data_IF_444261197925
#
_entry.id   IF_444261197925
#
_cell.length_a   1.000
_cell.length_b   1.000
_cell.length_c   1.000
_cell.angle_alpha   90.00
_cell.angle_beta   90.00
_cell.angle_gamma   90.00
#
_symmetry.space_group_name_H-M   'P 1'
#
loop_
_entity.id
_entity.type
_entity.pdbx_description
1 polymer ?
#
# COMPACT_ATOMS: atom_id res chain seq x y z
N UNK A 1 -14.78 -15.92 -13.86
CA UNK A 1 -12.99 -15.35 -14.53
C UNK A 1 -12.64 -14.11 -14.03
N UNK A 2 -11.63 -14.43 -13.42
CA UNK A 2 -11.09 -13.18 -12.56
C UNK A 2 -10.79 -11.50 -13.94
N UNK A 3 -11.30 -10.77 -12.34
CA UNK A 3 -11.43 -9.31 -13.65
C UNK A 3 -9.85 -8.74 -14.24
N UNK A 4 -9.93 -8.68 -15.15
CA UNK A 4 -8.23 -8.11 -15.81
C UNK A 4 -7.48 -6.81 -14.57
N UNK A 5 -8.51 -5.90 -14.58
CA UNK A 5 -7.72 -4.52 -13.25
C UNK A 5 -7.49 -5.55 -12.16
N UNK A 6 -7.83 -6.56 -11.95
CA UNK A 6 -7.93 -6.48 -10.68
C UNK A 6 -6.53 -8.17 -10.35
N UNK A 7 -6.51 -8.58 -11.61
CA UNK A 7 -5.37 -9.49 -12.28
C UNK A 7 -4.11 -8.53 -12.13
N UNK A 8 -4.13 -7.24 -12.54
CA UNK A 8 -3.20 -6.28 -12.83
C UNK A 8 -2.79 -5.93 -11.86
N UNK A 9 -3.17 -5.35 -10.95
CA UNK A 9 -3.22 -5.19 -9.50
C UNK A 9 -2.57 -6.34 -8.74
N UNK A 10 -2.35 -7.52 -8.55
CA UNK A 10 -1.97 -8.61 -7.88
C UNK A 10 -0.58 -9.20 -8.66
N UNK A 11 -0.26 -8.52 -9.78
CA UNK A 11 1.00 -8.59 -10.59
C UNK A 11 1.83 -7.77 -10.37
N UNK A 12 1.34 -6.39 -10.26
CA UNK A 12 2.37 -5.67 -9.89
C UNK A 12 2.35 -5.82 -8.19
N UNK A 13 1.17 -6.00 -7.36
CA UNK A 13 1.86 -6.27 -5.97
C UNK A 13 2.77 -7.41 -5.45
N UNK A 14 2.72 -8.58 -6.69
CA UNK A 14 3.67 -9.64 -6.07
C UNK A 14 5.34 -9.21 -6.85
N UNK A 15 5.41 -8.19 -8.23
CA UNK A 15 6.82 -7.74 -8.55
C UNK A 15 7.28 -7.13 -7.27
N UNK A 16 6.47 -6.43 -6.51
CA UNK A 16 6.82 -5.45 -5.59
C UNK A 16 7.55 -6.69 -4.88
N UNK A 17 6.97 -7.54 -4.23
CA UNK A 17 7.33 -8.49 -3.30
C UNK A 17 8.39 -9.25 -3.44
N UNK A 18 8.64 -9.33 -4.92
CA UNK A 18 9.83 -10.25 -5.82
C UNK A 18 10.96 -9.23 -5.95
N UNK A 19 10.68 -8.18 -6.05
CA UNK A 19 12.02 -7.31 -5.74
C UNK A 19 12.63 -6.82 -5.26
N UNK A 20 11.87 -7.08 -3.98
CA UNK A 20 12.36 -7.42 -2.04
C UNK A 20 13.47 -8.66 -1.37
N UNK A 21 13.11 -9.22 -2.46
CA UNK A 21 13.78 -11.10 -2.46
C UNK A 21 14.96 -10.82 -3.22
N UNK A 22 16.23 -11.26 -2.63
CA UNK A 22 17.68 -11.14 -2.91
C UNK A 22 18.21 -12.56 -4.07
N UNK A 23 17.44 -13.20 -3.97
CA UNK A 23 17.51 -14.33 -4.48
C UNK A 23 16.25 -15.32 -5.01
N UNK A 24 15.01 -14.67 -5.39
CA UNK A 24 14.31 -14.98 -5.95
C UNK A 24 14.86 -16.49 -7.19
N UNK A 25 14.17 -17.46 -7.92
CA UNK A 25 13.97 -18.09 -8.61
C UNK A 25 13.72 -17.50 -10.14
N UNK A 26 13.44 -18.38 -11.39
CA UNK A 26 12.59 -17.93 -12.27
C UNK A 26 11.35 -18.25 -11.98
N UNK A 27 11.00 -18.80 -11.12
CA UNK A 27 9.21 -19.77 -11.65
C UNK A 27 8.44 -18.18 -11.46
N UNK A 28 8.62 -16.93 -11.06
CA UNK A 28 7.40 -15.77 -10.98
C UNK A 28 8.14 -14.67 -12.00
N UNK A 29 9.06 -15.20 -13.11
CA UNK A 29 9.69 -14.19 -14.46
C UNK A 29 8.60 -13.74 -14.78
N UNK A 30 7.53 -14.08 -15.18
CA UNK A 30 6.41 -13.12 -15.81
C UNK A 30 5.40 -12.32 -15.38
N UNK A 31 5.78 -12.46 -13.91
CA UNK A 31 4.73 -11.94 -12.75
C UNK A 31 6.14 -10.60 -12.52
N UNK A 32 7.32 -11.13 -12.78
CA UNK A 32 8.26 -9.83 -12.53
C UNK A 32 8.14 -9.07 -13.66
N UNK A 33 8.15 -9.59 -14.95
CA UNK A 33 8.42 -8.70 -15.80
C UNK A 33 6.92 -8.06 -16.49
N UNK A 34 5.81 -8.68 -16.19
CA UNK A 34 4.56 -7.76 -16.35
C UNK A 34 4.57 -6.90 -15.69
N UNK A 35 4.71 -6.91 -14.06
CA UNK A 35 4.60 -5.95 -13.21
C UNK A 35 5.58 -5.04 -12.88
N UNK A 36 6.83 -5.17 -13.53
CA UNK A 36 7.41 -4.29 -13.58
C UNK A 36 7.67 -3.32 -15.12
N UNK A 37 6.68 -3.82 -16.06
CA UNK A 37 6.13 -3.15 -17.51
C UNK A 37 5.43 -2.23 -16.53
N UNK A 38 4.60 -2.90 -15.91
CA UNK A 38 2.75 -1.70 -15.32
C UNK A 38 3.68 -0.95 -14.63
N UNK A 39 4.55 -0.92 -13.75
CA UNK A 39 5.40 -0.01 -12.64
C UNK A 39 5.86 1.12 -13.67
N UNK A 40 6.49 0.64 -14.56
CA UNK A 40 7.18 1.28 -15.58
C UNK A 40 6.55 2.79 -16.17
N UNK A 41 5.50 2.05 -16.94
CA UNK A 41 4.05 2.22 -18.21
C UNK A 41 3.23 3.38 -16.51
N UNK A 42 3.11 3.10 -15.52
CA UNK A 42 2.36 3.95 -15.15
C UNK A 42 3.60 5.20 -14.42
N UNK A 43 4.37 4.99 -14.01
CA UNK A 43 5.63 6.08 -14.38
C UNK A 43 6.08 6.93 -15.46
N UNK A 44 5.20 6.78 -16.20
CA UNK A 44 6.11 7.38 -17.49
C UNK A 44 4.48 7.88 -17.94
N UNK A 45 3.24 7.23 -17.68
CA UNK A 45 2.25 7.87 -18.17
C UNK A 45 1.66 9.18 -17.50
N UNK A 46 1.24 10.05 -18.27
CA UNK A 46 0.69 11.35 -17.64
C UNK A 46 -1.37 10.83 -18.22
N UNK A 47 -2.23 11.90 -17.83
CA UNK A 47 -3.15 12.33 -18.34
C UNK A 47 -3.43 12.77 -20.19
N UNK A 48 -2.10 13.00 -19.82
CA UNK A 48 -2.24 13.59 -21.74
C UNK A 48 -0.78 12.97 -22.38
N UNK A 49 -0.74 13.12 -23.60
CA UNK A 49 0.65 12.90 -24.66
C UNK A 49 1.37 13.62 -24.12
N UNK A 50 2.58 13.21 -24.09
CA UNK A 50 4.15 13.86 -23.35
C UNK A 50 5.41 12.98 -23.32
N UNK A 51 6.37 13.94 -23.96
CA UNK A 51 7.53 13.37 -24.02
C UNK A 51 8.16 13.65 -23.68
N UNK A 52 9.54 12.58 -22.52
CA UNK A 52 9.92 11.91 -21.41
C UNK A 52 11.22 11.92 -22.45
N UNK A 53 12.25 12.54 -21.63
CA UNK A 53 13.92 12.83 -22.19
C UNK A 53 14.29 11.53 -21.76
N UNK A 54 15.39 10.73 -21.92
CA UNK A 54 16.22 9.82 -21.43
C UNK A 54 16.44 9.66 -20.35
N UNK A 55 17.04 11.05 -19.83
CA UNK A 55 17.61 11.35 -18.07
C UNK A 55 16.44 11.28 -17.29
N UNK A 56 14.89 11.46 -17.38
CA UNK A 56 13.67 11.29 -17.02
C UNK A 56 13.54 10.08 -16.93
N UNK A 57 13.52 9.44 -18.24
CA UNK A 57 13.00 7.64 -18.46
C UNK A 57 14.34 6.54 -17.30
N UNK A 58 15.10 7.45 -16.89
CA UNK A 58 16.44 6.82 -16.36
C UNK A 58 16.27 7.07 -15.27
N UNK A 59 15.80 8.22 -14.96
CA UNK A 59 15.29 8.50 -13.38
C UNK A 59 13.94 8.17 -12.64
N UNK A 60 12.73 7.71 -13.54
CA UNK A 60 12.14 6.98 -13.12
C UNK A 60 11.69 4.91 -13.24
N UNK A 61 12.37 4.77 -14.11
CA UNK A 61 12.77 3.54 -13.95
C UNK A 61 13.53 3.07 -13.09
N UNK A 62 14.48 3.62 -12.46
CA UNK A 62 15.54 3.28 -10.91
C UNK A 62 14.83 3.71 -10.18
N UNK A 63 13.77 4.14 -9.60
CA UNK A 63 13.17 4.57 -9.17
C UNK A 63 11.91 3.13 -9.22
N UNK A 64 11.18 2.79 -9.68
CA UNK A 64 10.52 1.57 -9.48
C UNK A 64 11.03 0.55 -9.86
N UNK A 65 12.51 0.39 -9.08
CA UNK A 65 13.16 -0.89 -9.08
C UNK A 65 13.59 -0.80 -10.34
N UNK A 66 13.83 -0.82 -11.24
CA UNK A 66 14.09 -1.26 -12.55
C UNK A 66 15.86 -0.81 -12.67
N UNK A 67 16.49 -1.84 -13.14
CA UNK A 67 18.07 -1.54 -13.21
C UNK A 67 18.43 -1.16 -14.63
N UNK A 68 19.49 -0.57 -15.01
CA UNK A 68 19.92 -0.31 -15.97
C UNK A 68 19.83 -1.66 -17.01
N UNK A 69 20.03 -2.72 -16.81
CA UNK A 69 20.30 -4.08 -17.86
C UNK A 69 18.29 -4.33 -18.15
N UNK A 70 17.58 -3.70 -17.05
CA UNK A 70 16.18 -4.26 -17.23
C UNK A 70 15.08 -3.51 -18.19
N UNK A 71 15.76 -2.08 -18.15
CA UNK A 71 15.35 -0.65 -18.62
C UNK A 71 14.91 -1.00 -20.11
N UNK A 72 15.71 -0.89 -20.53
CA UNK A 72 15.91 -1.35 -22.29
C UNK A 72 14.91 -2.10 -23.00
N UNK A 73 14.87 -3.76 -22.26
CA UNK A 73 13.91 -4.31 -22.83
C UNK A 73 12.56 -4.58 -22.26
N UNK A 74 12.41 -3.48 -20.97
CA UNK A 74 10.73 -3.23 -20.25
C UNK A 74 10.49 -2.28 -21.57
N UNK A 75 11.07 -1.19 -21.97
CA UNK A 75 10.89 -0.21 -22.79
C UNK A 75 10.42 -0.98 -24.41
N UNK A 76 11.34 -1.90 -24.91
CA UNK A 76 10.81 -2.32 -26.23
C UNK A 76 9.27 -3.33 -26.10
N UNK A 77 9.46 -4.12 -25.07
CA UNK A 77 8.03 -5.02 -24.42
C UNK A 77 6.68 -3.90 -24.72
N UNK A 78 7.17 -2.93 -23.71
CA UNK A 78 5.98 -1.65 -24.06
C UNK A 78 5.88 -1.09 -25.19
N UNK A 79 6.72 -1.33 -26.39
CA UNK A 79 6.73 -0.24 -27.48
C UNK A 79 6.13 -2.11 -28.82
N UNK A 80 6.12 -2.39 -28.45
CA UNK A 80 5.71 -3.99 -28.44
C UNK A 80 4.67 -3.76 -28.82
N UNK A 81 3.81 -3.67 -27.43
CA UNK A 81 2.36 -3.59 -27.40
C UNK A 81 1.55 -2.47 -27.42
N UNK A 82 2.38 -1.12 -28.32
CA UNK A 82 1.69 0.10 -28.73
C UNK A 82 1.59 0.69 -27.07
N UNK A 83 2.27 0.55 -26.47
CA UNK A 83 1.87 1.55 -25.07
C UNK A 83 2.60 2.97 -25.15
N UNK A 84 3.89 2.52 -25.53
CA UNK A 84 4.86 3.81 -25.80
C UNK A 84 5.30 3.86 -27.34
N UNK A 85 5.83 5.19 -27.77
CA UNK A 85 6.96 5.16 -28.83
C UNK A 85 8.03 6.01 -28.37
N UNK A 86 8.90 5.97 -29.84
CA UNK A 86 9.86 6.93 -29.67
C UNK A 86 10.03 7.82 -30.48
N UNK A 87 10.21 9.32 -29.99
CA UNK A 87 10.17 10.51 -31.05
C UNK A 87 11.05 10.56 -31.54
N UNK A 88 11.61 11.55 -32.95
CA UNK A 88 12.38 11.56 -33.76
C UNK A 88 14.19 11.59 -32.50
N UNK A 89 13.83 12.16 -32.17
CA UNK A 89 15.12 12.46 -31.22
C UNK A 89 15.47 11.09 -29.99
N UNK A 90 14.59 10.26 -30.33
CA UNK A 90 14.71 9.00 -29.18
C UNK A 90 14.15 9.24 -28.01
N UNK A 91 13.42 10.32 -27.75
CA UNK A 91 12.39 10.33 -26.57
C UNK A 91 11.34 9.66 -26.08
N UNK A 92 11.06 9.17 -25.26
CA UNK A 92 10.00 8.44 -24.98
C UNK A 92 8.71 9.35 -24.87
N UNK A 93 8.06 8.63 -25.76
CA UNK A 93 6.26 9.25 -26.03
C UNK A 93 5.16 8.13 -25.54
N UNK A 94 4.63 8.57 -24.28
CA UNK A 94 3.55 7.77 -23.48
C UNK A 94 2.07 8.29 -24.05
N UNK A 95 1.73 7.59 -24.71
CA UNK A 95 -0.05 7.64 -24.86
C UNK A 95 -0.42 7.93 -23.55
N UNK A 96 -1.64 8.70 -23.65
CA UNK A 96 -2.00 9.11 -22.42
C UNK A 96 -3.32 8.12 -22.45
N UNK A 97 -2.79 7.58 -20.70
CA UNK A 97 -3.50 6.06 -20.93
C UNK A 97 -3.97 6.30 -18.92
N UNK A 98 -5.73 5.70 -18.70
CA UNK A 98 -5.79 5.82 -17.46
C UNK A 98 -4.91 4.89 -16.76
N UNK A 99 -4.94 4.76 -14.93
CA UNK A 99 -4.64 3.71 -14.09
C UNK A 99 -5.54 2.24 -14.81
N UNK A 100 -6.49 2.10 -14.92
CA UNK A 100 -7.36 1.42 -15.17
C UNK A 100 -7.11 0.72 -16.54
N UNK A 101 -6.37 1.39 -16.88
CA UNK A 101 -6.12 0.79 -18.31
C UNK A 101 -4.56 0.37 -18.40
N UNK A 102 -3.91 0.88 -18.07
CA UNK A 102 -2.47 0.22 -17.00
C UNK A 102 -2.75 -1.12 -16.77
N UNK A 103 -3.62 -1.22 -15.31
CA UNK A 103 -3.51 -2.38 -15.00
C UNK A 103 -4.12 -3.71 -15.86
N UNK A 104 -4.87 -3.31 -16.76
CA UNK A 104 -5.44 -4.31 -18.26
C UNK A 104 -4.16 -4.24 -18.85
N UNK A 105 -3.54 -3.56 -19.05
CA UNK A 105 -2.17 -3.99 -19.99
C UNK A 105 -1.30 -4.33 -19.30
N UNK A 106 -1.11 -4.72 -18.27
CA UNK A 106 0.06 -5.50 -16.74
C UNK A 106 -0.84 -6.90 -17.21
N UNK A 107 -1.98 -7.31 -17.04
CA UNK A 107 -2.79 -8.48 -17.42
C UNK A 107 -2.32 -9.12 -18.41
N UNK A 108 -2.85 -7.95 -19.40
CA UNK A 108 -2.63 -8.39 -21.16
C UNK A 108 -0.91 -9.07 -20.87
N UNK A 109 -0.16 -8.34 -20.63
CA UNK A 109 1.07 -8.37 -20.81
C UNK A 109 1.81 -9.94 -20.14
N UNK A 110 1.08 -10.68 -18.92
CA UNK A 110 1.24 -11.33 -17.99
C UNK A 110 0.76 -12.63 -18.89
N UNK A 111 -0.83 -12.34 -19.75
CA UNK A 111 -1.27 -13.69 -20.59
C UNK A 111 -0.89 -14.02 -21.46
N UNK A 112 0.14 -12.95 -22.50
CA UNK A 112 0.40 -12.97 -23.20
C UNK A 112 2.09 -13.83 -23.36
N UNK A 113 2.53 -13.88 -22.02
CA UNK A 113 3.86 -15.16 -21.78
C UNK A 113 3.61 -16.08 -22.33
N UNK A 114 4.47 -17.06 -22.69
CA UNK A 114 4.46 -18.25 -22.88
C UNK A 114 5.69 -18.69 -22.02
N UNK A 115 5.30 -19.43 -21.20
CA UNK A 115 5.72 -20.07 -20.20
C UNK A 115 5.38 -21.66 -19.60
N UNK A 116 6.34 -22.55 -19.16
CA UNK A 116 6.22 -23.91 -18.61
C UNK A 116 5.50 -23.72 -17.45
N UNK A 117 5.53 -22.46 -16.59
CA UNK A 117 5.23 -22.37 -15.23
C UNK A 117 4.05 -21.46 -14.87
N UNK A 118 3.18 -20.90 -16.12
CA UNK A 118 2.28 -20.02 -16.15
C UNK A 118 0.99 -20.48 -15.03
N UNK A 119 0.96 -21.67 -14.77
CA UNK A 119 0.23 -21.88 -14.00
C UNK A 119 0.58 -22.08 -13.01
N UNK A 120 1.32 -22.40 -12.32
CA UNK A 120 1.66 -21.60 -10.55
C UNK A 120 1.82 -20.24 -10.42
N UNK A 121 2.43 -19.36 -11.55
CA UNK A 121 1.91 -17.84 -11.32
C UNK A 121 0.66 -17.34 -11.33
N UNK A 122 -0.41 -18.03 -12.14
CA UNK A 122 -2.30 -17.84 -11.96
C UNK A 122 -2.31 -18.20 -10.86
N UNK A 123 -1.90 -19.31 -10.06
CA UNK A 123 -2.28 -19.68 -8.72
C UNK A 123 -1.83 -18.83 -7.56
N UNK A 124 -0.73 -18.26 -7.72
CA UNK A 124 -0.24 -17.24 -6.84
C UNK A 124 -0.84 -16.39 -6.76
N UNK A 125 -0.93 -15.93 -8.36
CA UNK A 125 -2.37 -14.55 -8.32
C UNK A 125 -4.10 -15.20 -7.52
N UNK A 126 -4.25 -15.95 -7.59
CA UNK A 126 -5.43 -16.41 -7.49
C UNK A 126 -5.55 -16.87 -5.74
N UNK A 127 -4.94 -17.18 -5.03
CA UNK A 127 -4.22 -17.72 -3.91
C UNK A 127 -4.47 -16.18 -3.28
N UNK A 128 -3.59 -15.09 -3.47
CA UNK A 128 -3.75 -14.04 -2.85
C UNK A 128 -5.23 -13.50 -2.95
N UNK A 129 -5.58 -13.16 -4.41
CA UNK A 129 -7.09 -12.73 -4.15
C UNK A 129 -7.69 -13.74 -2.94
N UNK A 130 -8.15 -15.10 -3.11
CA UNK A 130 -8.64 -15.72 -2.29
C UNK A 130 -8.09 -15.22 -0.73
N UNK A 131 -7.09 -15.16 -0.47
CA UNK A 131 -6.40 -15.04 0.98
C UNK A 131 -7.34 -13.17 1.72
N UNK A 132 -7.04 -12.12 0.47
CA UNK A 132 -7.42 -10.92 0.58
C UNK A 132 -9.21 -10.89 1.10
N UNK A 133 -10.00 -12.02 0.79
CA UNK A 133 -11.41 -11.85 0.93
C UNK A 133 -11.44 -12.37 2.19
N UNK A 134 -10.59 -13.57 2.49
CA UNK A 134 -10.73 -13.99 3.98
C UNK A 134 -10.03 -15.13 4.36
N UNK A 135 -9.76 -14.59 5.79
CA UNK A 135 -8.26 -16.08 6.12
C UNK A 135 -9.19 -17.44 5.60
N UNK A 136 -8.45 -18.11 5.03
CA UNK A 136 -8.97 -19.35 4.24
C UNK A 136 -7.51 -20.86 4.91
N UNK A 137 -8.12 -22.08 5.04
CA UNK A 137 -7.19 -22.88 5.38
C UNK A 137 -6.07 -23.60 4.29
N UNK A 138 -4.90 -23.49 4.42
CA UNK A 138 -4.42 -24.75 3.33
C UNK A 138 -5.03 -25.41 3.15
N UNK A 139 -5.31 -26.83 3.69
CA UNK A 139 -6.04 -27.58 2.97
C UNK A 139 -7.20 -27.65 2.69
N UNK A 140 -8.21 -26.49 2.84
CA UNK A 140 -9.45 -26.21 2.08
C UNK A 140 -9.00 -25.84 0.61
N UNK A 141 -8.39 -25.08 0.39
CA UNK A 141 -7.93 -23.89 -0.83
C UNK A 141 -7.02 -25.19 -1.84
N UNK A 142 -6.27 -26.23 -1.27
CA UNK A 142 -5.36 -26.82 -2.09
C UNK A 142 -6.01 -27.46 -2.86
N UNK A 143 -7.22 -28.17 -2.56
CA UNK A 143 -7.75 -28.91 -3.90
C UNK A 143 -8.33 -28.11 -4.96
N UNK A 144 -9.01 -26.82 -4.95
CA UNK A 144 -9.46 -25.63 -5.63
C UNK A 144 -7.75 -26.07 -6.71
N UNK A 145 -6.95 -25.18 -6.32
CA UNK A 145 -5.54 -25.20 -6.91
C UNK A 145 -5.16 -26.26 -7.59
N UNK A 146 -5.72 -27.06 -6.86
CA UNK A 146 -4.74 -28.43 -8.21
C UNK A 146 -5.36 -28.76 -9.04
N UNK A 147 -7.27 -28.54 -9.39
CA UNK A 147 -8.24 -28.47 -10.11
C UNK A 147 -8.43 -27.80 -11.14
N UNK A 148 -8.28 -26.40 -10.70
CA UNK A 148 -8.14 -25.26 -11.52
C UNK A 148 -6.57 -25.17 -12.51
N UNK A 149 -5.41 -25.42 -12.17
CA UNK A 149 -4.52 -24.98 -12.05
C UNK A 149 -3.46 -26.28 -12.73
N UNK A 150 -4.08 -27.64 -12.67
CA UNK A 150 -3.45 -28.59 -12.90
C UNK A 150 -2.35 -28.76 -12.39
N UNK A 151 -2.24 -28.29 -10.91
CA UNK A 151 -0.82 -28.32 -10.16
C UNK A 151 -0.74 -29.80 -9.46
N UNK A 152 0.37 -30.27 -9.51
CA UNK A 152 1.00 -31.63 -9.26
C UNK A 152 1.03 -31.18 -7.28
N UNK A 153 1.11 -32.03 -6.76
CA UNK A 153 1.50 -32.37 -5.12
C UNK A 153 2.99 -31.42 -4.82
N UNK A 154 3.66 -31.57 -5.87
CA UNK A 154 4.82 -30.84 -5.43
C UNK A 154 4.92 -29.50 -5.34
N UNK A 155 4.38 -29.10 -6.63
CA UNK A 155 3.97 -27.37 -7.62
C UNK A 155 3.35 -27.00 -6.79
N UNK A 156 2.19 -27.52 -5.76
CA UNK A 156 1.23 -27.12 -4.62
C UNK A 156 2.12 -26.85 -3.30
N UNK A 157 2.78 -27.26 -2.65
CA UNK A 157 3.72 -27.50 -1.61
C UNK A 157 4.70 -26.40 -2.17
N UNK A 158 5.30 -26.20 -3.35
CA UNK A 158 6.05 -25.16 -3.46
C UNK A 158 5.47 -23.89 -3.79
N UNK A 159 4.27 -23.90 -4.49
CA UNK A 159 3.85 -22.48 -4.10
C UNK A 159 3.30 -22.03 -2.57
N UNK A 160 2.88 -22.88 -2.01
CA UNK A 160 2.53 -22.35 -0.91
C UNK A 160 4.22 -22.05 -0.19
N UNK A 161 5.18 -23.06 0.28
CA UNK A 161 6.13 -22.08 0.59
C UNK A 161 6.77 -20.99 -0.15
N UNK A 162 6.69 -20.49 -1.22
CA UNK A 162 6.64 -19.15 -1.59
C UNK A 162 6.21 -18.37 -1.63
N UNK A 163 4.81 -18.75 -1.61
CA UNK A 163 3.77 -17.67 -1.36
C UNK A 163 3.83 -16.77 0.19
N UNK A 164 4.19 -17.74 1.24
CA UNK A 164 4.77 -17.85 2.51
C UNK A 164 6.19 -17.04 2.54
N UNK A 165 7.33 -17.35 2.17
CA UNK A 165 8.37 -17.02 2.03
C UNK A 165 8.59 -15.62 1.08
N UNK A 166 8.01 -15.66 0.51
CA UNK A 166 7.88 -13.87 -0.72
C UNK A 166 6.90 -13.11 -0.06
N UNK A 167 5.95 -13.51 1.13
CA UNK A 167 5.33 -12.96 1.28
C UNK A 167 3.96 -12.36 0.21
N UNK A 168 3.59 -13.47 -0.88
CA UNK A 168 2.41 -13.25 -1.18
C UNK A 168 1.02 -13.62 -0.52
N UNK A 169 0.96 -14.18 0.26
CA UNK A 169 0.41 -14.41 1.61
C UNK A 169 0.87 -14.28 2.78
N UNK A 170 0.58 -14.08 3.72
CA UNK A 170 0.28 -14.61 5.17
C UNK A 170 0.16 -15.10 6.03
N UNK A 171 0.82 -16.10 6.68
CA UNK A 171 0.26 -17.48 7.03
C UNK A 171 0.58 -17.16 8.59
N UNK A 172 -1.01 -18.24 9.48
CA UNK A 172 -0.89 -18.39 11.09
C UNK A 172 -0.85 -20.26 11.33
N UNK A 173 -0.43 -20.59 11.96
CA UNK A 173 -0.43 -21.95 12.20
C UNK A 173 -1.42 -22.24 13.46
N UNK A 174 -2.57 -22.34 13.04
CA UNK A 174 -3.39 -22.95 14.50
C UNK A 174 -3.45 -24.67 14.60
N UNK A 175 -2.99 -24.48 15.84
CA UNK A 175 -2.47 -25.81 16.34
C UNK A 175 -3.32 -27.05 15.71
N UNK A 176 -4.30 -27.13 15.84
CA UNK A 176 -5.01 -28.32 15.61
C UNK A 176 -5.68 -28.53 14.08
N UNK A 177 -5.64 -27.15 13.81
CA UNK A 177 -6.83 -26.37 11.96
C UNK A 177 -5.94 -26.46 10.56
N UNK A 178 -4.53 -26.27 11.52
CA UNK A 178 -3.49 -26.14 10.45
C UNK A 178 -2.82 -25.08 9.74
N UNK A 179 -2.16 -24.78 8.61
CA UNK A 179 -1.85 -23.17 8.48
C UNK A 179 -3.26 -22.63 8.07
N UNK A 180 -3.31 -21.49 8.32
CA UNK A 180 -4.23 -20.59 7.90
C UNK A 180 -3.99 -19.23 7.27
N UNK A 181 -3.98 -19.25 5.80
CA UNK A 181 -3.50 -18.12 5.03
C UNK A 181 -4.31 -17.45 4.70
N UNK A 182 -3.97 -16.03 4.77
CA UNK A 182 -4.65 -14.40 4.64
C UNK A 182 -3.85 -13.40 3.81
N UNK A 183 -4.00 -12.24 3.46
CA UNK A 183 -3.52 -11.17 3.14
C UNK A 183 -3.79 -10.14 3.73
N UNK A 184 -2.78 -9.22 3.90
CA UNK A 184 -2.66 -7.92 4.21
C UNK A 184 -3.70 -6.61 4.07
N UNK A 185 -4.56 -7.18 2.71
CA UNK A 185 -5.63 -6.22 1.97
C UNK A 185 -6.58 -6.66 2.63
N UNK A 186 -7.04 -7.77 3.55
CA UNK A 186 -8.39 -8.11 4.72
C UNK A 186 -9.52 -7.37 4.31
N UNK A 187 -8.57 -5.62 4.96
CA UNK A 187 -10.00 -4.85 5.62
C UNK A 187 -10.02 -4.36 4.45
N UNK A 188 -9.29 -4.05 3.76
CA UNK A 188 -9.54 -2.93 2.11
C UNK A 188 -11.16 -3.46 0.94
N UNK A 189 -11.52 -4.34 1.45
CA UNK A 189 -12.90 -5.01 1.23
C UNK A 189 -14.26 -5.18 1.98
N UNK A 190 -15.24 -4.67 1.63
CA UNK A 190 -16.16 -5.66 2.55
C UNK A 190 -15.76 -5.20 4.24
N UNK A 191 -15.51 -3.89 4.49
CA UNK A 191 -14.84 -3.24 5.59
C UNK A 191 -15.93 -3.79 6.88
N UNK A 192 -16.87 -3.23 6.50
CA UNK A 192 -18.65 -3.02 7.54
C UNK A 192 -18.55 -4.90 7.91
N UNK A 193 -18.55 -5.24 6.82
CA UNK A 193 -19.21 -7.04 7.39
C UNK A 193 -18.14 -7.52 7.92
N UNK A 194 -16.72 -7.15 7.93
CA UNK A 194 -15.73 -7.82 8.41
C UNK A 194 -15.55 -7.57 9.84
N UNK A 195 -15.49 -5.81 9.89
CA UNK A 195 -15.36 -5.86 11.54
C UNK A 195 -16.80 -5.96 11.99
N UNK A 196 -17.92 -6.13 11.34
CA UNK A 196 -18.77 -6.85 11.99
C UNK A 196 -18.85 -8.44 12.62
N UNK A 197 -17.59 -9.29 11.97
CA UNK A 197 -17.71 -10.27 12.09
C UNK A 197 -16.52 -10.38 13.61
N UNK A 198 -15.61 -9.09 13.66
CA UNK A 198 -14.60 -9.19 14.35
C UNK A 198 -15.79 -8.45 15.91
N UNK A 199 -16.50 -7.75 15.90
CA UNK A 199 -16.92 -6.80 16.67
C UNK A 199 -17.89 -8.54 17.42
N UNK A 200 -18.51 -9.04 16.70
CA UNK A 200 -19.27 -10.28 17.16
C UNK A 200 -18.20 -11.22 18.13
N UNK A 201 -17.42 -11.35 17.69
CA UNK A 201 -15.78 -12.35 18.63
C UNK A 201 -16.00 -10.97 19.98
N UNK A 202 -15.90 -10.22 19.98
CA UNK A 202 -15.96 -8.90 21.14
C UNK A 202 -17.12 -8.64 22.20
N UNK A 203 -16.47 -8.49 23.82
CA UNK A 203 -17.70 -7.63 24.56
C UNK A 203 -18.15 -6.99 24.30
N UNK A 204 -19.63 -6.62 24.52
CA UNK A 204 -20.13 -4.64 24.43
C UNK A 204 -19.08 -4.12 24.75
N UNK A 205 -18.26 -4.20 25.94
CA UNK A 205 -17.34 -2.60 26.48
C UNK A 205 -16.65 -3.19 25.73
N UNK A 206 -15.81 -3.91 25.00
CA UNK A 206 -14.81 -3.24 23.53
C UNK A 206 -15.07 -2.79 22.64
N UNK A 207 -16.42 -3.32 21.75
CA UNK A 207 -17.41 -3.17 20.83
C UNK A 207 -17.51 -1.27 20.74
N UNK A 208 -17.94 -1.03 22.22
CA UNK A 208 -18.37 0.23 22.47
C UNK A 208 -16.43 1.41 21.71
N UNK A 209 -15.97 0.63 22.64
CA UNK A 209 -14.39 1.43 22.91
C UNK A 209 -13.82 2.00 21.53
N UNK A 210 -14.07 0.48 20.71
CA UNK A 210 -13.24 0.46 19.17
C UNK A 210 -14.30 1.50 18.28
N UNK A 211 -15.93 1.79 18.89
CA UNK A 211 -16.60 2.58 18.09
C UNK A 211 -16.31 4.07 18.20
N UNK A 212 -16.36 4.35 19.71
CA UNK A 212 -15.56 5.83 20.40
C UNK A 212 -14.13 5.98 19.26
N UNK A 213 -12.97 4.99 19.04
CA UNK A 213 -12.13 5.21 18.82
C UNK A 213 -12.46 5.65 17.25
N UNK A 214 -13.24 4.55 16.66
CA UNK A 214 -13.51 4.97 15.11
C UNK A 214 -13.78 6.04 14.62
N UNK A 215 -15.01 6.80 16.07
CA UNK A 215 -15.15 7.95 15.48
C UNK A 215 -14.29 8.78 16.17
N UNK A 216 -13.50 9.49 16.55
CA UNK A 216 -12.31 10.19 16.96
C UNK A 216 -11.56 10.13 15.40
N UNK A 217 -10.85 8.74 15.10
CA UNK A 217 -10.14 9.03 13.64
C UNK A 217 -10.85 9.41 12.58
N UNK A 218 -12.14 9.12 12.34
CA UNK A 218 -12.84 9.84 11.27
C UNK A 218 -13.16 11.49 11.17
N UNK A 219 -12.93 11.77 12.60
CA UNK A 219 -13.53 13.33 13.05
C UNK A 219 -11.89 14.02 12.48
N UNK A 220 -10.87 13.28 13.10
CA UNK A 220 -9.42 13.81 13.00
C UNK A 220 -8.35 13.07 11.78
N UNK A 221 -8.73 12.26 11.00
CA UNK A 221 -7.90 12.08 9.71
C UNK A 221 -7.25 10.41 10.47
N UNK A 222 -6.31 11.36 11.89
CA UNK A 222 -5.17 10.45 12.27
C UNK A 222 -5.33 10.69 13.96
N UNK A 223 -5.06 9.48 14.42
CA UNK A 223 -4.51 9.91 16.05
C UNK A 223 -3.25 8.84 16.41
N UNK A 224 -2.40 9.48 17.45
CA UNK A 224 -1.03 9.04 18.10
C UNK A 224 -1.54 7.72 18.76
N UNK A 225 -0.87 6.52 18.54
CA UNK A 225 -0.79 5.28 19.22
C UNK A 225 -1.40 5.61 20.39
N UNK A 226 -0.70 6.45 20.84
CA UNK A 226 -1.07 6.44 22.53
C UNK A 226 -2.39 6.83 22.91
N UNK A 227 -2.97 7.57 21.95
CA UNK A 227 -4.70 7.94 22.26
C UNK A 227 -5.16 6.70 22.09
N UNK A 228 -5.02 5.70 20.91
CA UNK A 228 -5.53 4.54 20.58
C UNK A 228 -4.93 3.37 22.10
N UNK A 229 -4.18 3.46 22.70
CA UNK A 229 -4.09 2.89 24.29
C UNK A 229 -4.48 3.32 24.81
N UNK A 230 -5.49 4.60 25.21
CA UNK A 230 -5.81 5.17 26.15
C UNK A 230 -7.39 4.99 26.04
N UNK A 231 -7.91 5.07 25.09
CA UNK A 231 -9.14 4.42 24.08
C UNK A 231 -9.44 2.96 24.17
N UNK A 232 -8.68 2.24 23.64
CA UNK A 232 -9.09 1.10 23.49
C UNK A 232 -8.45 -0.22 24.86
N UNK A 233 -7.32 0.49 25.44
CA UNK A 233 -6.41 -0.28 26.31
C UNK A 233 -5.31 -1.18 25.78
N UNK A 234 -4.28 -1.07 25.74
CA UNK A 234 -3.22 -2.27 24.89
C UNK A 234 -3.91 -3.40 24.59
N UNK A 235 -4.33 -4.55 25.54
CA UNK A 235 -4.95 -5.91 25.53
C UNK A 235 -5.52 -5.83 23.86
N UNK A 236 -6.82 -4.61 24.13
CA UNK A 236 -8.02 -4.82 23.14
C UNK A 236 -6.46 -3.98 21.88
N UNK A 237 -5.80 -3.46 21.96
CA UNK A 237 -4.92 -2.53 20.80
C UNK A 237 -4.12 -3.82 19.84
N UNK A 238 -3.35 -4.74 20.81
CA UNK A 238 -2.47 -5.65 20.56
C UNK A 238 -3.16 -7.41 19.81
N UNK A 239 -4.20 -6.44 19.70
CA UNK A 239 -5.91 -7.58 19.25
C UNK A 239 -6.07 -7.06 18.00
N UNK A 240 -6.20 -5.84 17.37
CA UNK A 240 -6.67 -5.19 16.53
C UNK A 240 -5.71 -4.97 15.13
N UNK A 241 -4.14 -4.55 15.74
CA UNK A 241 -3.63 -4.06 15.35
C UNK A 241 -3.01 -5.05 13.79
N UNK A 242 -2.57 -6.66 14.53
CA UNK A 242 -1.81 -7.37 13.56
C UNK A 242 -3.24 -7.63 12.48
N UNK A 243 -4.55 -7.93 12.79
CA UNK A 243 -5.35 -8.46 11.74
C UNK A 243 -5.48 -7.21 10.76
N UNK A 244 -4.92 -6.00 10.87
CA UNK A 244 -5.23 -4.71 10.61
C UNK A 244 -6.60 -3.68 10.77
N UNK A 245 -7.28 -4.03 11.86
CA UNK A 245 -8.55 -3.24 11.65
C UNK A 245 -8.02 -1.57 12.02
N UNK A 246 -6.83 -1.35 12.45
CA UNK A 246 -6.14 -0.08 12.38
C UNK A 246 -4.81 -0.50 11.70
N UNK A 247 -4.77 0.97 10.75
CA UNK A 247 -3.27 0.26 10.09
C UNK A 247 -2.09 1.82 10.78
N UNK A 248 -1.02 1.37 11.28
CA UNK A 248 -0.13 1.80 12.01
C UNK A 248 0.57 2.51 10.86
N UNK A 249 0.98 3.82 11.07
CA UNK A 249 2.42 4.92 10.19
C UNK A 249 2.87 5.64 11.46
N UNK A 250 4.35 5.18 10.93
CA UNK A 250 5.27 5.36 11.54
C UNK A 250 6.05 6.71 10.98
N UNK A 251 5.94 7.94 11.79
CA UNK A 251 6.96 9.21 11.37
C UNK A 251 8.04 9.33 12.53
N UNK A 252 9.45 9.25 11.84
CA UNK A 252 10.29 9.68 12.68
C UNK A 252 11.20 10.55 12.50
N UNK A 253 11.87 11.55 13.30
CA UNK A 253 12.44 12.77 13.35
C UNK A 253 13.74 12.37 14.15
N UNK A 254 14.59 13.38 14.44
CA UNK A 254 15.77 13.46 14.87
C UNK A 254 15.58 13.31 16.78
N UNK A 255 14.30 13.80 16.79
CA UNK A 255 13.65 13.73 18.30
C UNK A 255 12.93 12.54 19.02
N UNK A 256 12.74 11.68 18.15
CA UNK A 256 11.29 10.85 18.21
C UNK A 256 10.56 10.35 17.22
N UNK A 257 10.34 8.86 17.50
CA UNK A 257 9.41 7.99 16.91
C UNK A 257 7.87 8.12 17.38
N UNK A 258 7.23 8.13 16.18
CA UNK A 258 5.94 8.45 16.73
C UNK A 258 5.00 7.86 15.87
N UNK A 259 4.09 6.77 16.18
CA UNK A 259 3.30 5.97 15.57
C UNK A 259 2.00 6.86 15.85
N UNK A 260 1.10 6.40 14.56
CA UNK A 260 -0.47 7.13 13.81
C UNK A 260 -1.09 6.03 13.34
N UNK A 261 -2.21 5.62 13.91
CA UNK A 261 -3.11 4.57 13.36
C UNK A 261 -4.41 5.54 12.66
N UNK A 262 -4.36 4.79 11.45
CA UNK A 262 -5.25 5.76 10.10
C UNK A 262 -6.74 3.97 10.07
N UNK A 263 -8.05 4.56 9.41
CA UNK A 263 -8.76 3.30 8.98
C UNK A 263 -8.11 2.98 7.78
N UNK A 264 -8.11 1.83 7.24
CA UNK A 264 -8.30 1.36 6.00
C UNK A 264 -9.45 1.54 5.22
N UNK A 265 -10.61 1.88 5.80
CA UNK A 265 -11.73 2.09 4.86
C UNK A 265 -11.50 3.52 4.84
N UNK A 266 -11.13 4.32 5.27
CA UNK A 266 -10.80 6.12 4.50
C UNK A 266 -9.83 6.09 3.78
N UNK A 267 -9.13 5.20 2.72
CA UNK A 267 -8.47 5.07 1.92
C UNK A 267 -8.70 4.24 0.88
N UNK A 268 -9.73 2.91 1.49
CA UNK A 268 -9.67 2.27 0.24
C UNK A 268 -11.08 1.44 0.37
N UNK A 269 -12.00 1.74 -0.81
CA UNK A 269 -13.58 1.27 -0.29
C UNK A 269 -14.19 -0.02 -1.40
N UNK A 270 -13.35 -0.06 -2.95
CA UNK A 270 -13.43 -1.09 -3.16
C UNK A 270 -12.42 -1.88 -3.72
N UNK A 271 -11.27 -2.35 -2.60
CA UNK A 271 -10.34 -3.36 -2.58
C UNK A 271 -9.03 -2.79 -3.41
N UNK A 272 -8.16 -3.88 -3.26
CA UNK A 272 -6.89 -3.53 -4.00
C UNK A 272 -6.74 -3.14 -4.95
N UNK A 273 -6.20 -1.65 -5.48
CA UNK A 273 -5.11 -1.48 -6.71
C UNK A 273 -3.85 -1.32 -6.09
N UNK A 274 -2.80 -2.06 -6.66
CA UNK A 274 -1.60 -1.38 -5.63
C UNK A 274 -1.06 -0.86 -6.25
N UNK A 275 -1.78 0.16 -7.24
CA UNK A 275 -0.69 1.14 -7.94
C UNK A 275 -1.41 2.74 -6.72
N UNK A 276 -2.59 2.36 -6.73
CA UNK A 276 -3.36 3.32 -5.62
C UNK A 276 -2.82 3.08 -4.45
N UNK A 277 -2.66 1.96 -3.94
CA UNK A 277 -2.21 1.61 -2.59
C UNK A 277 -0.56 2.28 -2.26
N UNK A 278 -0.36 2.37 -3.08
CA UNK A 278 1.53 3.16 -3.18
C UNK A 278 1.25 4.30 -2.50
N UNK A 279 0.21 5.41 -3.49
CA UNK A 279 -0.49 6.69 -3.42
C UNK A 279 -1.17 6.95 -2.21
N UNK A 280 -1.95 6.21 -1.28
CA UNK A 280 -2.61 6.43 -0.51
C UNK A 280 -1.57 6.17 0.73
N UNK A 281 -0.72 5.11 0.83
CA UNK A 281 0.47 5.08 1.81
C UNK A 281 1.35 6.57 2.29
N UNK A 282 1.62 7.24 0.89
CA UNK A 282 2.06 8.27 0.89
C UNK A 282 1.26 9.37 1.35
N UNK A 283 0.05 9.60 1.30
CA UNK A 283 -0.97 10.15 1.67
C UNK A 283 -0.92 10.21 3.41
N UNK A 284 -1.10 8.85 3.99
CA UNK A 284 -1.00 8.03 5.26
C UNK A 284 0.65 8.99 6.03
N UNK A 285 1.77 8.81 5.35
CA UNK A 285 2.56 9.48 5.96
C UNK A 285 2.56 11.04 5.38
N UNK A 286 2.01 11.60 4.77
CA UNK A 286 1.89 13.41 4.47
C UNK A 286 1.06 13.67 5.82
N UNK A 287 -0.43 12.73 5.66
CA UNK A 287 -1.09 13.07 7.07
C UNK A 287 -0.43 13.16 8.37
N UNK A 288 0.17 11.66 8.47
CA UNK A 288 0.50 11.38 9.83
C UNK A 288 1.99 13.01 10.20
N UNK A 289 2.70 13.22 9.20
CA UNK A 289 3.92 14.24 9.55
C UNK A 289 2.96 15.44 9.87
N UNK A 290 2.05 15.46 9.33
CA UNK A 290 0.72 16.85 9.67
C UNK A 290 0.38 16.64 10.79
N UNK A 291 -0.11 15.65 11.63
CA UNK A 291 -0.39 15.85 12.78
C UNK A 291 0.12 16.02 13.61
N UNK A 292 1.81 14.74 13.41
CA UNK A 292 3.03 15.62 14.59
C UNK A 292 3.00 16.78 14.28
N UNK A 293 3.37 17.90 13.29
CA UNK A 293 3.09 19.67 13.18
C UNK A 293 1.91 19.56 13.91
N UNK A 294 0.85 19.27 13.80
CA UNK A 294 -0.34 19.92 14.88
C UNK A 294 0.01 20.19 16.13
N UNK A 295 -0.01 18.32 16.60
CA UNK A 295 0.09 18.09 18.06
C UNK A 295 1.20 17.70 18.81
N UNK A 296 2.18 17.83 18.09
CA UNK A 296 3.87 17.38 18.91
C UNK A 296 4.39 18.80 18.27
N UNK A 297 5.15 19.39 17.80
CA UNK A 297 5.47 20.42 17.10
C UNK A 297 5.34 21.83 18.25
N UNK A 298 6.49 22.06 19.00
CA UNK A 298 6.27 23.59 19.51
C UNK A 298 6.34 24.43 18.87
N UNK A 299 5.51 25.36 19.28
CA UNK A 299 5.36 27.18 18.90
C UNK A 299 6.54 27.32 18.01
N UNK A 300 7.46 27.53 18.55
CA UNK A 300 8.51 28.31 18.04
C UNK A 300 9.51 27.67 16.46
N UNK A 301 8.73 26.13 16.76
CA UNK A 301 9.20 25.27 15.41
C UNK A 301 9.19 25.85 14.26
N UNK A 302 7.29 26.30 14.46
CA UNK A 302 6.03 26.28 13.57
C UNK A 302 5.36 25.73 13.62
N UNK A 303 4.64 25.05 14.98
CA UNK A 303 3.41 24.33 15.22
C UNK A 303 2.28 24.71 13.70
N UNK A 304 2.02 23.47 13.50
CA UNK A 304 0.40 23.95 12.66
C UNK A 304 -0.89 24.14 13.90
N UNK A 305 -1.10 25.61 12.94
CA UNK A 305 -2.51 26.03 13.74
C UNK A 305 -3.67 25.87 12.77
N UNK A 306 -3.62 25.96 11.88
CA UNK A 306 -4.65 25.79 10.57
C UNK A 306 -4.48 24.84 9.33
N UNK A 307 -4.87 23.90 9.68
CA UNK A 307 -4.15 22.76 8.21
C UNK A 307 -5.09 22.88 7.46
N UNK A 308 -6.10 23.25 7.36
CA UNK A 308 -7.28 23.34 6.04
C UNK A 308 -6.60 24.22 5.10
N UNK A 309 -6.43 25.46 5.53
CA UNK A 309 -5.89 26.54 4.20
C UNK A 309 -4.44 26.89 4.34
N UNK A 310 -3.35 25.87 5.21
CA UNK A 310 -1.92 25.44 5.25
C UNK A 310 -2.24 24.23 3.66
N UNK A 311 -2.94 23.19 3.77
CA UNK A 311 -3.38 22.49 2.32
C UNK A 311 -3.44 22.93 1.35
N UNK A 312 -4.72 23.54 1.12
CA UNK A 312 -5.05 24.84 0.24
C UNK A 312 -4.21 25.36 -0.65
N UNK A 313 -3.40 25.89 0.58
CA UNK A 313 -2.30 26.75 -0.26
C UNK A 313 -0.97 26.20 -0.90
N UNK A 314 -1.05 24.65 -0.50
CA UNK A 314 0.12 23.75 -0.99
C UNK A 314 -0.18 23.21 -2.74
N UNK A 315 -1.67 22.44 -2.05
CA UNK A 315 -2.42 21.75 -3.59
C UNK A 315 -2.46 22.97 -4.42
N UNK A 316 -2.80 24.43 -4.20
CA UNK A 316 -2.53 25.42 -5.34
C UNK A 316 -0.97 25.60 -5.87
N UNK A 317 0.00 24.76 -5.38
CA UNK A 317 1.16 25.11 -5.41
C UNK A 317 2.06 26.19 -5.12
N UNK A 318 1.59 26.56 -4.52
CA UNK A 318 2.10 27.77 -3.08
C UNK A 318 3.11 26.58 -2.37
N UNK A 319 3.67 27.83 -1.40
CA UNK A 319 4.58 27.51 -0.56
C UNK A 319 4.08 27.92 1.06
N UNK A 320 4.59 27.11 2.00
CA UNK A 320 4.32 27.41 3.42
C UNK A 320 5.43 27.31 4.07
N UNK A 321 5.58 28.38 5.50
CA UNK A 321 6.92 28.47 6.04
C UNK A 321 7.60 30.33 5.93
N UNK A 322 8.43 30.06 6.53
CA UNK A 322 9.65 29.85 6.94
C UNK A 322 9.57 29.26 8.59
N UNK A 323 9.72 27.82 8.43
CA UNK A 323 9.90 27.57 9.83
C UNK A 323 11.29 26.49 9.83
N UNK A 324 11.49 26.03 11.19
CA UNK A 324 12.69 24.93 11.30
C UNK A 324 11.91 23.60 11.33
N UNK A 325 11.15 23.48 11.50
CA UNK A 325 10.68 22.22 11.59
C UNK A 325 10.07 21.52 10.20
N UNK A 326 10.02 22.22 8.95
CA UNK A 326 9.51 21.76 7.55
C UNK A 326 11.19 20.99 7.36
N UNK A 327 12.26 21.53 7.77
CA UNK A 327 13.53 20.97 7.53
C UNK A 327 13.70 19.62 8.22
N UNK A 328 13.28 19.36 9.30
CA UNK A 328 13.54 17.91 10.45
C UNK A 328 12.37 17.04 9.73
N UNK A 329 11.31 17.58 9.83
CA UNK A 329 9.97 16.70 9.80
C UNK A 329 9.37 16.08 8.61
N UNK A 330 9.87 17.14 7.77
CA UNK A 330 9.40 16.39 6.27
C UNK A 330 10.68 15.48 5.34
N UNK A 331 11.78 15.55 5.41
CA UNK A 331 13.03 14.97 4.89
C UNK A 331 12.40 13.89 4.38
N UNK A 332 11.42 13.09 4.96
CA UNK A 332 11.35 11.27 4.33
C UNK A 332 10.05 11.54 3.29
N UNK A 333 9.65 12.80 3.54
CA UNK A 333 8.92 13.18 2.23
C UNK A 333 9.08 13.86 0.87
N UNK A 334 10.39 14.41 1.51
CA UNK A 334 10.70 15.06 0.57
C UNK A 334 11.63 13.80 -0.36
N UNK A 335 12.37 13.29 0.42
CA UNK A 335 13.16 11.55 -0.42
C UNK A 335 11.88 11.08 -1.05
N UNK A 336 10.66 10.94 -1.02
CA UNK A 336 9.44 10.68 -1.39
C UNK A 336 8.90 11.24 -2.49
N UNK A 337 9.59 12.22 -3.10
CA UNK A 337 9.15 13.20 -3.68
C UNK A 337 7.57 13.70 -3.47
N UNK A 338 6.87 13.63 -2.49
CA UNK A 338 5.63 14.12 -2.15
C UNK A 338 5.65 15.83 -2.16
N UNK A 339 6.98 16.19 -1.44
CA UNK A 339 7.31 17.64 -0.96
C UNK A 339 8.84 18.14 -1.55
N UNK A 340 8.85 19.68 -1.47
CA UNK A 340 9.94 20.14 -1.67
C UNK A 340 10.56 20.51 -0.59
N UNK A 341 11.41 20.67 0.42
CA UNK A 341 12.10 21.48 1.22
C UNK A 341 12.84 22.22 0.87
N UNK A 342 12.61 23.65 0.54
CA UNK A 342 13.94 24.44 0.08
C UNK A 342 14.22 25.67 1.31
N UNK A 343 15.48 25.55 1.71
CA UNK A 343 16.52 26.29 2.51
C UNK A 343 16.04 27.55 2.39
N UNK A 344 15.86 28.40 3.53
CA UNK A 344 16.24 29.87 3.65
C UNK A 344 16.63 30.25 5.36
N UNK A 345 17.13 31.30 5.14
CA UNK A 345 18.02 32.06 5.98
C UNK A 345 17.57 31.81 7.49
N UNK A 346 18.68 31.11 8.62
CA UNK A 346 18.64 30.72 10.03
C UNK A 346 17.54 29.38 10.37
N UNK A 347 18.19 28.40 9.33
CA UNK A 347 17.73 26.73 9.59
C UNK A 347 16.62 26.75 9.59
N UNK A 348 15.95 27.74 8.82
CA UNK A 348 14.34 27.99 8.23
C UNK A 348 14.00 26.97 6.85
N UNK A 349 12.82 26.63 6.83
CA UNK A 349 12.90 26.31 5.21
C UNK A 349 11.28 26.45 5.04
N UNK A 350 11.16 26.73 3.53
CA UNK A 350 9.60 27.19 2.94
C UNK A 350 9.21 25.07 2.25
N UNK A 351 7.96 24.63 2.57
CA UNK A 351 7.82 23.54 1.79
C UNK A 351 6.85 23.95 1.00
N UNK A 352 6.97 23.17 -0.24
CA UNK A 352 6.11 22.69 -1.32
C UNK A 352 5.29 21.73 -1.66
N UNK A 353 4.48 21.84 -2.50
CA UNK A 353 3.79 20.02 -2.45
C UNK A 353 4.13 20.01 -4.26
N UNK A 354 4.70 18.66 -4.20
CA UNK A 354 5.20 17.85 -6.02
C UNK A 354 3.94 17.67 -6.21
N UNK A 355 2.90 16.52 -5.36
CA UNK A 355 2.33 15.77 -5.92
C UNK A 355 1.42 15.80 -5.25
N UNK A 356 0.17 16.71 -5.82
CA UNK A 356 -1.22 17.36 -5.91
C UNK A 356 -1.93 16.51 -5.53
N UNK A 357 -2.36 15.16 -6.24
CA UNK A 357 -3.04 13.88 -5.97
C UNK A 357 -2.82 13.92 -4.27
N UNK A 358 -1.82 13.81 -3.71
CA UNK A 358 -1.29 13.08 -2.26
C UNK A 358 -1.77 14.37 -1.15
N UNK A 359 -1.99 15.62 -1.68
CA UNK A 359 -2.47 16.78 -1.00
C UNK A 359 -4.05 16.78 -0.84
N UNK A 360 -5.02 16.28 -1.93
CA UNK A 360 -5.93 16.34 -1.92
C UNK A 360 -6.74 15.09 -1.30
N UNK A 361 -6.05 14.06 -1.54
CA UNK A 361 -6.11 12.97 -0.52
C UNK A 361 -6.27 13.19 0.62
N UNK A 362 -5.05 14.42 1.67
CA UNK A 362 -4.57 14.81 2.73
C UNK A 362 -5.52 15.48 3.42
N UNK A 363 -6.36 16.51 2.47
CA UNK A 363 -7.15 17.24 2.42
C UNK A 363 -8.32 16.57 2.98
N UNK A 364 -8.50 15.64 1.84
CA UNK A 364 -10.30 15.05 2.23
C UNK A 364 -10.28 14.51 3.52
N UNK A 365 -9.02 13.60 3.81
CA UNK A 365 -8.71 12.81 5.25
C UNK A 365 -8.84 13.51 6.14
N UNK A 366 -8.40 14.38 6.55
CA UNK A 366 -8.21 15.35 7.68
C UNK A 366 -9.33 16.19 8.36
N UNK A 367 -10.47 16.43 7.00
CA UNK A 367 -11.49 17.39 7.16
C UNK A 367 -12.77 16.35 7.23
N UNK A 368 -12.86 15.58 6.02
CA UNK A 368 -14.26 14.25 6.66
C UNK A 368 -13.79 13.31 6.65
N UNK A 369 -13.05 12.64 6.97
CA UNK A 369 -12.54 11.81 7.82
C UNK A 369 -12.86 10.25 6.49
N UNK A 370 -12.71 10.80 5.36
CA UNK A 370 -12.71 10.09 4.56
C UNK A 370 -12.15 10.09 2.67
N UNK A 371 -11.38 9.40 2.31
CA UNK A 371 -10.83 9.82 1.10
C UNK A 371 -11.04 8.77 -0.05
N UNK A 372 -11.85 7.88 0.04
CA UNK A 372 -12.17 6.24 -0.40
C UNK A 372 -13.08 6.85 -1.73
N UNK A 373 -13.30 7.68 -1.58
CA UNK A 373 -14.56 8.05 -3.16
C UNK A 373 -13.48 9.04 -4.05
N UNK A 374 -12.30 9.75 -3.45
CA UNK A 374 -11.27 10.54 -4.43
C UNK A 374 -10.87 9.43 -5.68
N UNK A 375 -10.40 8.68 -4.93
CA UNK A 375 -9.97 7.17 -5.72
C UNK A 375 -10.89 7.18 -6.62
N UNK A 376 -11.81 7.47 -7.04
CA UNK A 376 -12.72 6.85 -8.60
C UNK A 376 -13.12 8.18 -9.24
N UNK A 377 -12.57 9.35 -9.00
CA UNK A 377 -12.58 10.83 -9.55
C UNK A 377 -11.42 11.44 -10.27
N UNK A 378 -10.43 10.82 -9.33
CA UNK A 378 -9.07 11.07 -9.82
C UNK A 378 -8.21 9.99 -10.62
N UNK A 379 -8.45 10.12 -12.02
CA UNK A 379 -7.56 8.98 -12.91
C UNK A 379 -6.31 9.39 -12.59
N UNK A 380 -5.96 10.37 -12.21
CA UNK A 380 -4.59 10.93 -12.05
C UNK A 380 -3.76 10.55 -11.02
N UNK A 381 -4.11 8.98 -10.29
CA UNK A 381 -3.02 9.18 -9.05
C UNK A 381 -2.16 8.45 -10.01
N UNK A 382 -0.47 8.67 -9.90
CA UNK A 382 -0.08 7.95 -9.99
C UNK A 382 1.29 7.48 -9.18
N UNK A 383 1.60 6.38 -9.52
CA UNK A 383 2.56 5.96 -8.41
C UNK A 383 3.68 7.01 -7.95
N UNK A 384 4.38 6.38 -6.62
CA UNK A 384 4.79 7.60 -5.94
C UNK A 384 5.86 6.82 -5.24
N UNK A 385 7.08 7.46 -4.00
CA UNK A 385 7.76 6.77 -4.38
C UNK A 385 8.72 6.45 -3.28
N UNK A 386 9.95 5.46 -3.31
CA UNK A 386 9.98 5.19 -1.94
C UNK A 386 12.06 4.71 -2.16
N UNK A 387 12.57 5.23 -1.27
CA UNK A 387 12.94 4.93 -0.46
C UNK A 387 13.55 5.69 0.38
N UNK A 388 13.30 5.58 1.54
CA UNK A 388 13.51 5.61 3.08
C UNK A 388 13.57 6.50 4.48
N UNK A 389 13.22 5.71 5.66
CA UNK A 389 12.84 6.38 7.25
C UNK A 389 11.22 6.72 6.85
N UNK A 390 9.94 5.90 6.56
CA UNK A 390 8.71 5.47 6.43
C UNK A 390 8.41 4.61 6.83
N UNK A 391 7.83 3.79 8.01
CA UNK A 391 7.29 2.28 7.66
C UNK A 391 6.24 2.33 7.57
N UNK A 392 5.37 1.74 6.56
CA UNK A 392 4.24 1.98 5.81
C UNK A 392 3.17 0.80 6.88
N UNK A 393 1.61 0.58 6.76
CA UNK A 393 0.79 -0.04 8.05
C UNK A 393 1.16 -1.44 7.62
N UNK A 394 1.43 -1.96 6.31
CA UNK A 394 2.17 -3.15 6.11
C UNK A 394 3.37 -3.95 6.94
N UNK A 395 4.12 -3.26 6.68
CA UNK A 395 5.30 -3.55 7.53
C UNK A 395 5.51 -3.69 8.70
N UNK A 396 4.68 -2.64 9.30
CA UNK A 396 4.46 -2.46 10.99
C UNK A 396 3.55 -3.57 11.31
N UNK A 397 2.44 -3.69 10.53
CA UNK A 397 1.78 -4.77 11.10
C UNK A 397 2.22 -5.99 10.85
N UNK A 398 2.89 -6.43 9.56
CA UNK A 398 4.09 -7.94 10.30
C UNK A 398 4.63 -8.01 11.21
N UNK A 399 5.47 -6.54 11.72
CA UNK A 399 6.52 -7.09 12.77
C UNK A 399 5.48 -6.68 13.80
N UNK A 400 4.11 -6.19 13.88
CA UNK A 400 3.57 -6.45 15.11
C UNK A 400 2.81 -7.78 15.69
N UNK A 401 2.27 -8.50 14.06
CA UNK A 401 1.79 -9.40 13.99
C UNK A 401 3.41 -10.82 14.80
N UNK A 402 4.10 -11.04 13.97
CA UNK A 402 5.27 -11.57 14.32
C UNK A 402 5.83 -11.40 15.86
N UNK A 403 5.80 -10.25 16.37
CA UNK A 403 6.01 -9.78 17.89
C UNK A 403 4.50 -10.51 18.18
N UNK A 404 3.35 -10.91 18.63
CA UNK A 404 2.02 -11.04 18.94
C UNK A 404 2.52 -12.41 19.22
N UNK A 405 2.52 -12.82 17.68
CA UNK A 405 2.14 -14.20 17.52
C UNK A 405 3.62 -15.17 18.93
N UNK A 406 4.57 -14.57 18.59
CA UNK A 406 5.67 -15.47 19.70
C UNK A 406 5.25 -14.69 21.29
N UNK A 407 4.53 -13.70 21.40
CA UNK A 407 3.79 -13.49 22.95
C UNK A 407 2.18 -14.21 23.28
N UNK A 408 1.31 -13.76 22.36
CA UNK A 408 0.19 -15.04 22.69
C UNK A 408 -0.40 -15.14 20.88
N UNK A 409 -0.11 -16.45 20.56
CA UNK A 409 -0.61 -16.77 19.26
C UNK A 409 -2.04 -16.91 19.81
N UNK A 410 -2.78 -17.08 20.00
CA UNK A 410 -3.92 -17.83 20.58
C UNK A 410 -4.90 -16.56 20.37
N UNK A 411 -4.78 -14.44 20.97
CA UNK A 411 -5.04 -14.07 20.55
C UNK A 411 -5.39 -13.79 18.93
N UNK A 412 -4.06 -14.18 18.31
CA UNK A 412 -4.27 -13.46 16.52
C UNK A 412 -5.14 -14.62 15.75
N UNK A 413 -4.91 -15.68 16.05
CA UNK A 413 -5.66 -16.65 15.99
C UNK A 413 -7.51 -16.73 16.11
N UNK A 414 -7.95 -16.32 17.27
CA UNK A 414 -9.48 -16.52 17.34
C UNK A 414 -9.79 -15.26 16.49
N UNK A 415 -9.18 -14.49 16.38
CA UNK A 415 -9.83 -12.96 15.73
C UNK A 415 -9.77 -13.84 14.16
N UNK A 416 -8.49 -14.12 13.64
CA UNK A 416 -8.63 -14.78 12.08
C UNK A 416 -9.45 -16.04 11.74
N UNK A 417 -10.13 -16.63 12.89
CA UNK A 417 -10.96 -17.45 12.83
C UNK A 417 -12.64 -17.50 12.46
N UNK A 418 -12.76 -16.41 13.93
CA UNK A 418 -13.64 -15.38 13.68
C UNK A 418 -13.98 -14.31 13.02
N UNK A 419 -12.76 -14.04 11.38
CA UNK A 419 -13.12 -13.23 10.53
C UNK A 419 -13.58 -14.06 9.58
N UNK A 420 -13.12 -15.36 9.28
CA UNK A 420 -13.95 -16.60 8.38
C UNK A 420 -15.10 -17.54 9.33
N UNK A 421 -15.36 -17.43 10.54
CA UNK A 421 -16.81 -17.89 10.87
C UNK A 421 -17.91 -17.23 10.99
N UNK A 422 -17.56 -15.79 11.07
CA UNK A 422 -18.59 -14.98 11.33
C UNK A 422 -18.92 -14.87 12.79
N UNK A 423 -17.71 -15.35 14.02
CA UNK A 423 -17.97 -15.15 15.19
C UNK A 423 -18.45 -16.37 15.74
N UNK A 424 -19.24 -17.60 15.26
CA UNK A 424 -19.67 -18.80 15.64
C UNK A 424 -18.71 -19.53 15.47
#
# INVERSE_FOLDING_TARGET
MFEKKLKGAWIIHHAQKLNEIKYADNTFDNTLTAGKAGLLLSSLSKDDESEITSSKVQALSTYVGITNLERKPLLELLKEKELIDYSKNGDVVTLGLTQHSILEHTANIFDQSNDSFDNIENASIFLAEKASQEPIFQNEIKPLLSDEFKLTSDNLDYLFTSAETIGFTDVETLSDKGKLLFNGNLFKRQYSEKIGRVFHSLSAEESTKINELNSIIRSEGCVAISEGTRVLGQKLLDKLLPIGVYEVNIVSNSKEEIGFLTLPESFSKFGSNSIIDDTFDLAKAFISSLKYGMTRSAYGRGQIQAIEPLLRKLIAGGHVGPVTAIGQDYRVLELKGVVQVIPYANDRFYLKLLKKEVGEIALLVLTSGNASEHALISDSLIPSTAATQFSGPEVNRDLLRKKQVKVNPTATNNMLDALRTGGI
#
